data_IF_006894606573
#
_entry.id   IF_006894606573
#
_cell.length_a   1.000
_cell.length_b   1.000
_cell.length_c   1.000
_cell.angle_alpha   90.00
_cell.angle_beta   90.00
_cell.angle_gamma   90.00
#
_symmetry.space_group_name_H-M   'P 1'
#
loop_
_entity.id
_entity.type
_entity.pdbx_description
1 polymer ?
#
# COMPACT_ATOMS: atom_id res chain seq x y z
N UNK A 1 22.46 10.39 16.02
CA UNK A 1 21.64 9.67 15.95
C UNK A 1 21.42 9.31 14.78
N UNK A 2 20.61 8.50 15.23
CA UNK A 2 20.29 7.05 13.57
C UNK A 2 20.02 7.90 12.45
N UNK A 3 20.63 6.95 11.25
CA UNK A 3 20.53 7.61 9.86
C UNK A 3 20.05 6.61 8.99
N UNK A 4 18.77 6.22 8.65
CA UNK A 4 18.80 5.62 7.45
C UNK A 4 18.29 5.86 6.15
N UNK A 5 18.15 5.27 5.03
CA UNK A 5 17.93 5.65 4.49
C UNK A 5 17.09 4.72 3.58
N UNK A 6 15.76 4.74 2.54
CA UNK A 6 15.32 3.84 1.35
C UNK A 6 15.90 4.48 0.47
N UNK A 7 16.55 3.65 -0.64
CA UNK A 7 17.11 3.63 -2.09
C UNK A 7 16.45 2.95 -3.12
N UNK A 8 15.60 3.33 -3.62
CA UNK A 8 14.97 2.80 -4.73
C UNK A 8 15.58 2.92 -6.02
N UNK A 9 15.49 2.24 -6.75
CA UNK A 9 15.79 2.55 -8.57
C UNK A 9 14.65 3.11 -9.10
N UNK A 10 14.38 3.84 -9.48
CA UNK A 10 13.20 4.62 -10.07
C UNK A 10 12.50 3.57 -11.47
N UNK A 11 12.05 2.46 -11.21
CA UNK A 11 11.64 1.55 -12.52
C UNK A 11 9.76 1.58 -12.25
N UNK A 12 9.24 2.57 -11.53
CA UNK A 12 7.75 2.64 -11.57
C UNK A 12 7.21 2.89 -9.77
N UNK A 13 5.88 2.52 -9.85
CA UNK A 13 5.20 2.26 -8.96
C UNK A 13 6.24 1.42 -7.55
N UNK A 14 6.47 1.62 -6.55
CA UNK A 14 7.10 0.47 -5.57
C UNK A 14 6.80 -1.39 -5.96
N UNK A 15 7.10 -1.62 -5.72
CA UNK A 15 6.84 -3.50 -5.12
C UNK A 15 6.83 -3.74 -3.96
N UNK A 16 5.80 -4.32 -3.45
CA UNK A 16 5.50 -4.67 -2.16
C UNK A 16 6.48 -4.97 -1.34
N UNK A 17 7.65 -5.66 -1.96
CA UNK A 17 8.76 -6.08 -1.40
C UNK A 17 10.02 -4.88 -1.13
N UNK A 18 9.77 -3.50 -1.81
CA UNK A 18 10.69 -2.51 -1.54
C UNK A 18 9.65 -1.92 -0.80
N UNK A 19 8.46 -1.56 -0.77
CA UNK A 19 7.63 -1.29 0.42
C UNK A 19 7.53 -1.37 1.62
N UNK A 20 8.42 -3.35 2.00
CA UNK A 20 8.87 -3.57 3.39
C UNK A 20 9.99 -2.69 3.22
N UNK A 21 10.91 -3.02 2.52
CA UNK A 21 11.90 -1.94 3.21
C UNK A 21 11.39 -0.48 3.61
N UNK A 22 11.23 0.13 3.05
CA UNK A 22 10.56 1.50 3.23
C UNK A 22 9.54 1.62 4.67
N UNK A 23 8.92 0.73 4.68
CA UNK A 23 8.26 1.32 6.12
C UNK A 23 8.72 0.72 7.86
N UNK A 24 10.40 -0.45 7.23
CA UNK A 24 10.50 -1.18 7.88
C UNK A 24 12.36 -0.03 8.56
N UNK A 25 12.21 0.76 7.86
CA UNK A 25 13.12 1.90 7.40
C UNK A 25 12.44 3.08 8.10
N UNK A 26 11.25 3.82 8.26
CA UNK A 26 10.44 4.40 9.21
C UNK A 26 10.21 3.87 10.14
N UNK A 27 9.28 2.78 10.45
CA UNK A 27 9.60 2.10 11.99
C UNK A 27 10.64 2.63 12.78
N UNK A 28 12.05 1.97 11.87
CA UNK A 28 13.48 2.44 12.99
C UNK A 28 13.82 3.57 12.94
N UNK A 29 13.21 4.23 12.34
CA UNK A 29 13.15 6.11 12.79
C UNK A 29 12.21 6.38 13.95
N UNK A 30 11.03 5.71 13.78
CA UNK A 30 9.86 6.00 15.00
C UNK A 30 10.33 5.44 16.26
N UNK A 31 10.96 4.44 16.37
CA UNK A 31 11.47 3.71 17.53
C UNK A 31 12.68 4.32 18.54
N UNK A 32 13.83 4.91 16.90
CA UNK A 32 15.11 5.06 17.89
C UNK A 32 15.14 6.75 17.57
N UNK A 33 14.56 7.16 17.26
CA UNK A 33 14.62 8.89 16.64
C UNK A 33 15.73 8.96 15.62
N UNK A 34 15.74 9.73 14.77
CA UNK A 34 16.56 9.86 13.98
C UNK A 34 16.13 10.69 12.69
N UNK A 35 17.05 9.96 11.43
CA UNK A 35 16.33 10.45 10.08
C UNK A 35 16.04 9.61 9.13
N UNK A 36 15.05 9.31 8.18
CA UNK A 36 14.80 8.59 6.80
C UNK A 36 15.09 9.41 5.74
N UNK A 37 16.57 9.12 4.88
CA UNK A 37 16.58 9.72 3.77
C UNK A 37 15.79 9.29 2.70
N UNK A 38 15.06 9.96 1.76
CA UNK A 38 15.35 9.36 0.11
C UNK A 38 16.38 9.36 -1.05
N UNK A 39 16.86 8.60 -1.39
CA UNK A 39 17.57 8.51 -2.22
C UNK A 39 17.00 7.55 -3.49
N UNK A 40 17.40 8.21 -4.61
CA UNK A 40 17.03 7.77 -5.93
C UNK A 40 18.16 6.89 -6.41
N UNK A 41 18.07 6.11 -6.48
CA UNK A 41 19.30 5.06 -7.26
C UNK A 41 19.29 5.23 -8.90
N UNK A 42 18.95 6.20 -9.43
CA UNK A 42 19.09 6.75 -10.84
C UNK A 42 20.24 6.46 -11.99
N UNK A 43 21.13 6.04 -11.38
CA UNK A 43 22.46 5.80 -12.33
C UNK A 43 22.20 4.95 -13.50
N UNK A 44 21.53 4.17 -13.88
CA UNK A 44 21.04 3.35 -15.07
C UNK A 44 19.87 3.78 -15.69
N UNK A 45 19.91 4.84 -16.67
CA UNK A 45 19.57 5.82 -17.50
C UNK A 45 18.20 4.97 -19.02
N UNK A 46 19.19 3.17 -18.77
CA UNK A 46 17.89 2.84 -19.62
C UNK A 46 16.75 2.28 -18.89
N UNK A 47 16.99 2.40 -17.81
CA UNK A 47 15.90 1.92 -16.87
C UNK A 47 15.04 2.93 -16.15
N UNK A 48 15.10 4.35 -16.73
CA UNK A 48 14.56 5.34 -15.98
C UNK A 48 13.41 5.38 -16.89
N UNK A 49 11.93 5.52 -16.14
CA UNK A 49 10.88 5.78 -16.48
C UNK A 49 10.57 7.38 -15.91
N UNK A 50 9.84 8.85 -16.69
CA UNK A 50 9.86 9.80 -16.85
C UNK A 50 8.76 9.97 -15.34
N UNK A 51 8.21 8.98 -15.37
CA UNK A 51 7.00 9.29 -13.99
C UNK A 51 7.32 8.43 -12.60
N UNK A 52 8.68 7.32 -12.66
CA UNK A 52 9.04 6.87 -12.07
C UNK A 52 9.43 6.93 -10.29
N UNK A 53 9.63 8.20 -10.45
CA UNK A 53 10.33 9.18 -9.18
C UNK A 53 9.14 9.60 -8.04
N UNK A 54 8.25 10.17 -9.23
CA UNK A 54 6.64 10.77 -8.79
C UNK A 54 6.05 9.59 -8.24
N UNK A 55 6.14 8.29 -8.71
CA UNK A 55 5.26 7.60 -8.69
C UNK A 55 5.66 7.14 -7.24
N UNK A 56 7.16 6.95 -6.96
CA UNK A 56 7.81 6.11 -5.77
C UNK A 56 7.35 7.57 -4.39
N UNK A 57 7.51 8.27 -4.65
CA UNK A 57 7.24 9.82 -3.64
C UNK A 57 5.49 9.68 -3.24
N UNK A 58 4.58 9.47 -4.48
CA UNK A 58 3.39 9.11 -4.39
C UNK A 58 2.92 7.97 -3.46
N UNK A 59 3.92 6.85 -3.98
CA UNK A 59 3.60 5.42 -3.20
C UNK A 59 4.17 5.47 -1.67
N UNK A 60 5.24 6.42 -1.62
CA UNK A 60 5.47 6.44 0.18
C UNK A 60 4.64 7.13 1.06
N UNK A 61 3.96 8.76 0.27
CA UNK A 61 2.83 9.50 1.13
C UNK A 61 1.45 8.32 1.05
N UNK A 62 1.29 7.69 -0.04
CA UNK A 62 0.43 6.93 0.40
C UNK A 62 0.22 5.94 1.79
N UNK A 63 1.38 5.50 1.67
CA UNK A 63 1.59 4.54 2.80
C UNK A 63 2.17 5.14 4.24
N UNK A 64 1.84 6.69 4.42
CA UNK A 64 2.14 7.74 5.26
C UNK A 64 3.56 7.29 5.83
N UNK A 65 4.65 7.40 4.60
CA UNK A 65 6.17 7.17 5.20
C UNK A 65 6.34 8.49 5.11
N UNK A 66 6.83 9.45 5.87
CA UNK A 66 7.54 10.54 6.45
C UNK A 66 9.08 10.61 5.76
N UNK A 67 9.57 11.56 5.47
CA UNK A 67 10.81 11.46 4.97
C UNK A 67 11.16 12.82 5.87
N UNK A 68 12.94 12.76 6.19
CA UNK A 68 13.05 13.83 6.70
C UNK A 68 13.91 15.05 6.08
N UNK A 69 14.99 13.61 5.01
CA UNK A 69 15.65 14.43 3.61
C UNK A 69 15.15 13.82 2.51
N UNK A 70 15.39 14.69 1.40
CA UNK A 70 15.70 13.68 -0.72
C UNK A 70 13.98 14.80 -0.61
N UNK A 71 13.94 13.93 -1.96
CA UNK A 71 14.72 12.50 -2.32
C UNK A 71 16.17 13.71 -3.01
N UNK A 72 17.15 12.89 -2.77
CA UNK A 72 18.38 12.59 -3.09
C UNK A 72 18.53 12.07 -4.74
N UNK A 73 19.16 12.58 -5.84
CA UNK A 73 19.39 11.65 -7.00
C UNK A 73 20.86 11.55 -7.20
N UNK A 74 21.39 10.03 -7.61
CA UNK A 74 22.22 9.81 -7.65
C UNK A 74 22.56 10.23 -9.06
N UNK A 75 22.02 10.08 -10.37
CA UNK A 75 22.23 10.88 -11.27
C UNK A 75 23.37 12.46 -11.46
N UNK A 76 23.05 13.65 -10.13
CA UNK A 76 23.33 14.33 -9.27
C UNK A 76 24.59 14.38 -9.26
N UNK A 77 25.16 13.45 -8.91
CA UNK A 77 26.43 12.82 -7.61
C UNK A 77 27.48 12.51 -8.75
N UNK A 78 27.69 12.32 -9.72
CA UNK A 78 28.49 12.00 -10.82
C UNK A 78 30.47 12.11 -9.48
N UNK A 79 30.18 14.21 -9.93
CA UNK A 79 31.55 14.67 -9.12
C UNK A 79 32.01 13.73 -8.02
N UNK A 80 30.90 13.62 -7.39
CA UNK A 80 31.62 13.16 -6.11
C UNK A 80 31.94 11.50 -5.88
N UNK A 81 31.25 10.46 -6.95
CA UNK A 81 31.80 9.49 -7.01
C UNK A 81 33.03 9.59 -7.97
N UNK A 82 33.12 10.19 -8.87
CA UNK A 82 34.48 10.36 -9.74
C UNK A 82 35.88 11.37 -7.63
N UNK A 83 35.63 11.94 -7.47
CA UNK A 83 36.50 12.02 -6.68
C UNK A 83 37.11 11.12 -5.78
N UNK A 84 35.58 9.99 -5.04
CA UNK A 84 35.87 9.28 -4.15
C UNK A 84 36.79 8.66 -4.84
N UNK A 85 36.75 7.94 -5.86
CA UNK A 85 37.40 7.05 -6.82
C UNK A 85 39.04 7.41 -6.86
N UNK A 86 39.09 8.37 -7.41
CA UNK A 86 40.71 9.39 -7.66
C UNK A 86 40.79 9.29 -6.19
N UNK A 87 40.90 9.71 -4.56
CA UNK A 87 40.81 9.32 -3.56
C UNK A 87 41.15 7.55 -3.21
N UNK A 88 40.39 7.11 -3.53
CA UNK A 88 40.86 5.58 -3.57
C UNK A 88 42.35 4.72 -4.68
N UNK A 89 42.50 5.87 -5.95
CA UNK A 89 43.37 5.54 -6.76
C UNK A 89 45.11 6.14 -5.87
N UNK A 90 44.63 7.19 -5.11
CA UNK A 90 45.74 7.73 -4.49
C UNK A 90 46.55 7.09 -3.04
N UNK A 91 45.55 6.34 -2.38
CA UNK A 91 45.65 5.58 -1.48
C UNK A 91 46.17 3.90 -1.63
N UNK A 92 45.96 3.63 -2.61
CA UNK A 92 46.38 2.25 -3.31
C UNK A 92 45.28 1.15 -3.45
N UNK A 93 44.11 1.85 -2.63
CA UNK A 93 42.95 1.01 -2.60
C UNK A 93 42.25 0.41 -3.58
N UNK A 94 42.42 1.57 -5.03
CA UNK A 94 42.02 0.87 -6.30
C UNK A 94 43.42 0.98 -7.39
N UNK A 95 42.75 0.70 -8.55
CA UNK A 95 43.91 0.80 -9.77
C UNK A 95 43.08 0.77 -10.82
N UNK A 96 43.52 1.08 -12.35
CA UNK A 96 42.91 0.89 -13.39
C UNK A 96 43.56 0.05 -14.04
N UNK A 97 42.24 -0.56 -14.76
CA UNK A 97 42.77 -1.92 -15.91
C UNK A 97 41.35 -1.32 -16.58
N UNK A 98 42.16 -1.73 -17.96
CA UNK A 98 41.18 -1.40 -19.22
C UNK A 98 40.38 -0.30 -19.33
N UNK A 99 40.77 1.03 -18.79
CA UNK A 99 39.69 2.57 -18.67
C UNK A 99 38.87 2.60 -17.62
N UNK A 100 39.37 1.16 -17.05
CA UNK A 100 37.54 1.27 -15.61
C UNK A 100 38.64 1.36 -14.09
N UNK A 101 38.31 2.25 -13.41
CA UNK A 101 38.75 1.70 -11.81
C UNK A 101 38.10 0.68 -11.21
N UNK A 102 38.90 0.12 -10.90
CA UNK A 102 38.67 -1.40 -9.65
C UNK A 102 39.81 -1.41 -8.87
N UNK A 103 38.69 -1.92 -7.29
CA UNK A 103 39.10 -2.02 -6.21
C UNK A 103 40.16 -3.72 -5.86
N UNK A 104 40.81 -3.29 -5.65
CA UNK A 104 42.29 -3.71 -5.39
C UNK A 104 41.90 -5.42 -4.51
N UNK A 105 40.56 -5.74 -3.60
CA UNK A 105 39.93 -6.71 -2.96
C UNK A 105 40.17 -7.97 -4.42
N UNK A 106 40.21 -9.10 -3.72
CA UNK A 106 39.82 -10.18 -4.44
C UNK A 106 39.21 -10.35 -5.34
N UNK A 107 37.94 -9.68 -5.14
CA UNK A 107 36.71 -9.94 -6.46
C UNK A 107 36.99 -8.80 -7.68
N UNK A 108 37.77 -8.02 -7.86
CA UNK A 108 38.09 -6.82 -8.47
C UNK A 108 36.78 -5.73 -8.31
N UNK A 109 35.64 -5.63 -7.89
CA UNK A 109 34.74 -5.47 -8.80
C UNK A 109 35.24 -3.60 -9.37
N UNK A 110 34.19 -3.31 -10.76
CA UNK A 110 34.80 -2.30 -11.02
C UNK A 110 33.71 -1.16 -10.27
N UNK A 111 34.15 0.10 -9.97
CA UNK A 111 33.93 1.06 -9.08
C UNK A 111 33.53 2.14 -10.22
N UNK A 112 34.88 2.63 -11.23
CA UNK A 112 34.21 3.58 -12.27
C UNK A 112 34.25 2.50 -13.40
N UNK A 113 32.93 2.80 -14.37
CA UNK A 113 33.08 2.14 -15.71
C UNK A 113 34.18 3.10 -16.96
N UNK A 114 34.60 2.22 -17.79
CA UNK A 114 35.29 2.76 -18.91
C UNK A 114 34.90 4.27 -19.54
N UNK A 115 33.35 4.24 -19.80
CA UNK A 115 32.53 5.35 -19.92
C UNK A 115 32.69 6.42 -18.94
N UNK A 116 33.19 6.30 -17.65
CA UNK A 116 33.14 7.03 -16.74
C UNK A 116 32.29 6.95 -15.53
N UNK A 117 30.87 6.35 -15.82
CA UNK A 117 29.69 6.06 -15.12
C UNK A 117 30.25 5.49 -13.77
N UNK A 118 29.63 5.81 -12.25
CA UNK A 118 29.74 4.55 -11.35
C UNK A 118 29.43 3.77 -11.35
N UNK A 119 29.73 2.64 -11.10
CA UNK A 119 28.59 1.63 -10.46
C UNK A 119 27.78 1.06 -9.11
N UNK A 120 26.96 0.75 -9.03
CA UNK A 120 26.00 0.26 -7.47
C UNK A 120 26.97 0.36 -6.77
N UNK A 121 28.44 -0.55 -6.74
CA UNK A 121 28.80 -0.67 -5.46
C UNK A 121 29.29 0.67 -5.06
N UNK A 122 30.22 1.23 -5.76
CA UNK A 122 31.04 3.21 -5.68
C UNK A 122 30.07 3.57 -4.95
N UNK A 123 28.90 4.32 -6.02
CA UNK A 123 27.77 5.16 -5.65
C UNK A 123 26.92 4.94 -4.72
N UNK A 124 26.66 3.41 -4.06
CA UNK A 124 26.09 3.55 -2.99
C UNK A 124 26.59 3.46 -1.76
N UNK A 125 27.79 2.75 -2.00
CA UNK A 125 29.01 3.39 -0.47
C UNK A 125 29.04 5.23 -0.46
N UNK A 126 30.06 5.73 -1.35
CA UNK A 126 30.01 6.52 -1.12
C UNK A 126 28.78 7.61 -0.35
N UNK A 127 27.32 7.51 -1.18
CA UNK A 127 26.29 8.24 -0.94
C UNK A 127 26.54 7.65 0.78
N UNK A 128 26.26 6.41 1.27
CA UNK A 128 26.23 5.86 2.36
C UNK A 128 26.92 6.36 3.71
N UNK A 129 28.10 7.00 2.86
CA UNK A 129 28.87 7.74 3.94
C UNK A 129 28.95 9.30 3.80
N UNK A 130 28.29 10.15 2.76
CA UNK A 130 28.61 11.42 2.39
C UNK A 130 26.53 11.64 3.49
N UNK A 131 26.16 11.07 3.41
CA UNK A 131 24.87 11.41 4.02
C UNK A 131 25.11 10.79 5.34
N UNK A 132 26.22 10.23 5.95
CA UNK A 132 26.00 9.61 7.08
C UNK A 132 25.33 8.45 7.62
N UNK A 133 25.22 7.83 6.93
CA UNK A 133 23.91 6.68 6.99
C UNK A 133 24.83 5.57 8.39
N UNK A 134 23.92 5.58 9.04
CA UNK A 134 24.43 4.85 9.91
C UNK A 134 24.02 3.39 10.00
N UNK A 135 22.69 2.84 9.61
CA UNK A 135 21.88 1.33 9.53
C UNK A 135 21.21 1.63 8.00
N UNK A 136 21.51 0.31 7.26
CA UNK A 136 21.40 -0.39 5.95
C UNK A 136 20.48 -1.12 6.05
N UNK A 137 19.12 -0.98 6.14
CA UNK A 137 17.84 -1.80 5.95
C UNK A 137 17.67 -1.96 4.73
N UNK A 138 17.85 -3.15 4.18
CA UNK A 138 17.60 -3.65 3.30
C UNK A 138 17.57 -5.62 2.58
N UNK A 139 16.99 -5.60 1.13
CA UNK A 139 16.22 -7.37 1.24
C UNK A 139 17.92 -8.43 1.17
N UNK A 140 17.69 -9.03 1.57
CA UNK A 140 18.91 -10.82 1.62
C UNK A 140 19.22 -10.39 -0.23
N UNK A 141 18.61 -10.31 -0.62
CA UNK A 141 19.51 -10.36 -2.48
C UNK A 141 20.74 -9.32 -2.35
N UNK A 142 21.04 -8.46 -1.36
CA UNK A 142 21.92 -7.52 -0.92
C UNK A 142 22.98 -7.47 0.04
N UNK A 143 22.57 -9.25 0.78
CA UNK A 143 23.51 -9.50 1.10
C UNK A 143 25.08 -9.90 1.06
N UNK A 144 25.35 -10.71 -0.37
CA UNK A 144 26.65 -10.66 -0.68
C UNK A 144 27.34 -9.75 -0.84
N UNK A 145 26.84 -8.13 -1.15
CA UNK A 145 27.40 -7.26 -1.38
C UNK A 145 28.21 -6.36 -0.13
N UNK A 146 27.65 -6.92 0.94
CA UNK A 146 27.80 -6.10 2.78
C UNK A 146 29.16 -6.14 2.65
N UNK A 147 30.29 -7.32 2.84
CA UNK A 147 31.85 -7.71 2.90
C UNK A 147 32.85 -6.70 1.90
N UNK A 148 32.16 -6.79 1.06
CA UNK A 148 32.35 -5.51 -0.32
C UNK A 148 32.37 -4.28 -0.12
N UNK A 149 31.29 -4.01 0.64
CA UNK A 149 30.29 -2.59 0.29
C UNK A 149 31.21 -1.87 2.33
N UNK A 150 31.42 -3.00 3.22
CA UNK A 150 31.65 -2.34 4.49
C UNK A 150 33.41 -2.26 4.09
N UNK A 151 34.23 -2.91 2.94
CA UNK A 151 35.39 -3.32 2.72
C UNK A 151 35.85 -1.39 2.35
N UNK A 152 35.17 -1.31 1.48
CA UNK A 152 34.84 0.17 0.05
C UNK A 152 34.91 1.18 1.44
N UNK A 153 33.66 1.45 2.56
CA UNK A 153 33.60 2.08 3.40
C UNK A 153 34.73 2.12 4.25
N UNK A 154 35.74 1.51 4.49
CA UNK A 154 36.73 1.76 5.04
C UNK A 154 37.63 2.21 4.58
N UNK A 155 37.96 1.87 3.15
CA UNK A 155 38.76 2.45 2.30
C UNK A 155 38.80 3.59 1.75
N UNK A 156 37.47 4.44 2.21
CA UNK A 156 37.21 5.87 2.57
C UNK A 156 37.41 6.41 3.18
N UNK A 157 37.86 6.22 4.32
CA UNK A 157 38.44 6.49 5.51
C UNK A 157 36.94 6.48 6.93
N UNK A 158 36.05 5.36 6.04
CA UNK A 158 34.46 6.08 7.27
C UNK A 158 34.33 4.56 7.89
N UNK A 159 33.53 4.59 8.89
CA UNK A 159 33.35 3.48 9.63
C UNK A 159 31.71 2.86 9.25
N UNK A 160 31.66 1.71 8.35
CA UNK A 160 30.50 0.73 7.93
C UNK A 160 29.31 0.81 8.92
N UNK A 161 28.24 1.16 7.85
CA UNK A 161 26.80 0.64 9.05
C UNK A 161 26.27 0.24 9.72
N UNK A 162 25.59 -0.49 10.29
CA UNK A 162 25.20 -1.38 10.77
C UNK A 162 24.67 -2.05 9.54
N UNK A 163 24.54 -3.21 8.98
CA UNK A 163 23.60 -3.65 7.68
C UNK A 163 22.53 -4.70 8.47
N UNK A 164 21.41 -4.65 8.22
CA UNK A 164 19.94 -5.89 9.00
C UNK A 164 19.47 -5.79 7.31
N UNK A 165 19.43 -6.89 7.56
CA UNK A 165 18.85 -7.67 6.17
C UNK A 165 17.64 -8.60 6.14
N UNK A 166 16.47 -8.28 5.68
CA UNK A 166 15.15 -9.18 5.88
C UNK A 166 14.81 -9.93 4.51
N UNK A 167 14.07 -10.94 4.45
CA UNK A 167 13.65 -11.76 3.22
C UNK A 167 13.12 -11.31 2.88
N UNK A 168 12.85 -12.06 1.52
CA UNK A 168 11.84 -11.21 0.30
C UNK A 168 10.96 -11.92 0.40
N UNK A 169 9.81 -10.62 -0.08
CA UNK A 169 8.53 -11.71 -0.19
C UNK A 169 7.89 -11.97 -1.77
N UNK A 170 7.82 -13.36 -1.59
CA UNK A 170 7.58 -14.08 -2.29
C UNK A 170 6.03 -14.78 -2.90
N UNK A 171 5.89 -15.02 -4.14
CA UNK A 171 4.43 -15.62 -4.39
C UNK A 171 4.69 -17.14 -3.86
N UNK A 172 3.47 -17.35 -4.18
CA UNK A 172 3.02 -18.87 -3.69
C UNK A 172 3.68 -20.01 -4.47
N UNK A 173 4.38 -19.52 -5.18
CA UNK A 173 5.41 -20.46 -5.97
C UNK A 173 7.39 -20.61 -5.70
N UNK A 174 7.39 -19.61 -4.63
CA UNK A 174 8.31 -19.45 -3.77
C UNK A 174 9.39 -18.46 -4.64
N UNK A 175 8.67 -18.09 -5.87
CA UNK A 175 9.70 -17.13 -6.63
C UNK A 175 9.55 -15.75 -6.15
N UNK A 176 10.31 -14.24 -6.45
CA UNK A 176 10.30 -13.18 -5.88
C UNK A 176 8.79 -12.40 -6.84
N UNK A 177 8.45 -12.00 -5.53
CA UNK A 177 6.47 -11.52 -6.08
C UNK A 177 6.76 -10.38 -7.44
N UNK A 178 5.93 -10.73 -8.12
CA UNK A 178 6.11 -10.14 -9.67
C UNK A 178 4.85 -10.28 -10.27
N UNK A 179 4.29 -9.58 -11.12
CA UNK A 179 2.79 -9.45 -11.78
C UNK A 179 1.94 -10.35 -11.80
N UNK A 180 2.55 -11.67 -12.43
CA UNK A 180 1.93 -12.96 -12.68
C UNK A 180 1.71 -13.60 -11.31
N UNK A 181 1.58 -13.32 -10.48
CA UNK A 181 1.60 -13.11 -8.61
C UNK A 181 0.25 -12.95 -8.21
N UNK A 182 -0.82 -11.69 -9.02
CA UNK A 182 -1.32 -10.44 -8.54
C UNK A 182 -0.80 -9.38 -8.42
N UNK A 183 -1.50 -8.72 -7.38
CA UNK A 183 -0.68 -7.39 -7.13
C UNK A 183 0.44 -7.39 -6.64
N UNK A 184 1.73 -7.06 -7.49
CA UNK A 184 2.58 -6.94 -6.69
C UNK A 184 3.81 -5.78 -6.56
N UNK A 185 2.97 -3.94 -6.82
CA UNK A 185 3.10 -3.22 -6.82
C UNK A 185 1.71 -2.27 -5.77
N UNK A 186 2.34 -1.16 -5.05
CA UNK A 186 1.40 -0.68 -4.66
C UNK A 186 0.25 0.24 -5.78
N UNK A 187 0.66 0.38 -6.54
CA UNK A 187 -0.11 0.87 -7.46
C UNK A 187 -1.27 0.02 -8.14
N UNK A 188 -1.10 -1.79 -8.29
CA UNK A 188 -1.66 -2.54 -8.37
C UNK A 188 -2.62 -2.52 -7.31
N UNK A 189 -2.76 -2.40 -5.77
CA UNK A 189 -3.20 -2.56 -4.57
C UNK A 189 -3.94 -1.25 -4.51
N UNK A 190 -3.59 0.09 -5.10
CA UNK A 190 -4.30 1.00 -4.87
C UNK A 190 -5.56 1.00 -5.95
N UNK A 191 -5.26 0.29 -7.01
CA UNK A 191 -6.43 0.03 -7.87
C UNK A 191 -7.49 -1.20 -7.86
N UNK A 192 -6.90 -1.72 -7.03
CA UNK A 192 -8.02 -3.14 -6.35
C UNK A 192 -8.98 -2.19 -5.12
N UNK A 193 -8.36 -0.82 -4.75
CA UNK A 193 -9.32 -0.63 -3.58
C UNK A 193 -8.50 -1.06 -2.14
N UNK A 194 -7.46 -1.73 -2.25
CA UNK A 194 -6.86 -1.83 -0.61
C UNK A 194 -6.61 -0.68 0.04
N UNK A 195 -6.87 -0.58 0.77
CA UNK A 195 -6.77 0.85 1.87
C UNK A 195 -5.01 1.25 2.22
N UNK A 196 -4.46 2.04 2.41
CA UNK A 196 -3.02 2.29 2.69
C UNK A 196 -2.78 2.10 4.21
N UNK A 197 -3.42 2.11 4.96
CA UNK A 197 -3.76 1.36 5.95
C UNK A 197 -3.00 0.17 6.11
N UNK A 198 -3.94 -0.97 5.32
CA UNK A 198 -4.23 -2.47 5.82
C UNK A 198 -2.68 -2.78 4.96
N UNK A 199 -2.55 -1.96 4.01
CA UNK A 199 -1.08 -2.44 3.35
C UNK A 199 0.18 -1.96 4.31
N UNK A 200 0.02 -0.62 5.02
CA UNK A 200 1.02 -0.26 6.09
C UNK A 200 1.11 -1.79 6.85
N UNK A 201 -0.17 -1.82 7.36
CA UNK A 201 -0.42 -2.75 8.73
C UNK A 201 0.62 -4.18 8.38
N UNK A 202 -0.26 -4.40 7.19
CA UNK A 202 0.38 -5.72 6.61
C UNK A 202 1.87 -5.95 6.77
N UNK A 203 2.69 -4.83 6.14
CA UNK A 203 4.27 -4.41 6.05
C UNK A 203 4.80 -4.41 7.56
N UNK A 204 4.03 -3.74 8.52
CA UNK A 204 4.55 -4.15 9.59
C UNK A 204 4.64 -5.00 10.40
N UNK A 205 3.29 -5.45 10.42
CA UNK A 205 2.98 -7.48 10.83
C UNK A 205 4.10 -7.96 10.34
N UNK A 206 4.70 -7.65 8.67
CA UNK A 206 5.88 -8.56 8.54
C UNK A 206 7.03 -8.41 9.12
N UNK A 207 7.60 -7.10 9.40
CA UNK A 207 8.43 -6.49 10.49
C UNK A 207 9.79 -6.71 9.36
N UNK A 208 10.93 -7.52 9.90
CA UNK A 208 12.07 -7.91 9.37
C UNK A 208 12.19 -9.58 9.21
N UNK A 209 11.54 -10.09 8.34
CA UNK A 209 11.76 -11.37 8.57
C UNK A 209 12.98 -12.15 8.08
N UNK A 210 13.72 -13.08 8.87
CA UNK A 210 15.05 -13.45 8.77
C UNK A 210 15.07 -14.60 7.30
N UNK A 211 13.55 -14.53 7.17
CA UNK A 211 13.71 -16.05 5.67
C UNK A 211 12.75 -15.13 4.70
N UNK A 212 12.24 -15.92 3.80
CA UNK A 212 11.64 -15.47 2.57
C UNK A 212 10.19 -15.69 2.67
N UNK A 213 9.43 -15.00 3.24
CA UNK A 213 8.24 -15.33 3.06
C UNK A 213 6.94 -15.23 2.29
N UNK A 214 5.78 -15.87 2.15
CA UNK A 214 4.86 -15.96 0.85
C UNK A 214 3.73 -14.54 1.42
N UNK A 215 3.46 -13.68 0.42
CA UNK A 215 2.82 -12.85 0.12
C UNK A 215 1.32 -13.66 0.33
N UNK A 216 0.75 -13.07 1.47
CA UNK A 216 -0.36 -13.47 2.02
C UNK A 216 -1.55 -12.65 1.79
N UNK A 217 -2.36 -12.85 0.59
CA UNK A 217 -3.24 -11.92 0.20
C UNK A 217 -4.34 -12.17 0.61
N UNK A 218 -4.79 -13.45 1.59
CA UNK A 218 -6.00 -13.82 2.48
C UNK A 218 -6.09 -12.92 3.82
N UNK A 219 -4.54 -12.72 4.25
CA UNK A 219 -4.17 -11.34 5.26
C UNK A 219 -4.71 -10.44 4.97
N UNK A 220 -3.60 -9.42 3.82
CA UNK A 220 -4.00 -8.28 3.25
C UNK A 220 -5.53 -8.20 3.17
N UNK A 221 -6.20 -9.03 2.43
CA UNK A 221 -8.00 -8.85 2.56
C UNK A 221 -8.43 -8.84 3.57
N UNK A 222 -7.87 -8.93 4.97
CA UNK A 222 -8.39 -9.34 6.19
C UNK A 222 -7.66 -7.95 6.81
N UNK A 223 -7.37 -7.48 7.09
CA UNK A 223 -6.72 -6.04 7.28
C UNK A 223 -7.19 -5.13 6.43
N UNK A 224 -7.85 -5.21 5.04
CA UNK A 224 -8.41 -4.26 4.61
C UNK A 224 -9.85 -4.00 5.05
N UNK A 225 -11.03 -4.70 5.45
CA UNK A 225 -11.77 -5.17 6.08
C UNK A 225 -11.81 -4.10 7.09
N UNK A 226 -10.59 -5.19 8.39
CA UNK A 226 -10.44 -4.33 9.47
C UNK A 226 -10.38 -2.42 9.11
N UNK A 227 -9.13 -2.10 8.39
CA UNK A 227 -9.12 -0.53 8.31
C UNK A 227 -10.58 -0.01 7.94
N UNK A 228 -11.04 -0.85 6.73
CA UNK A 228 -12.36 0.69 5.85
C UNK A 228 -13.26 0.63 7.19
N UNK A 229 -13.76 -0.85 7.87
CA UNK A 229 -14.29 -0.99 9.44
C UNK A 229 -13.78 0.41 10.57
N UNK A 230 -12.47 0.54 10.72
CA UNK A 230 -11.81 1.25 11.13
C UNK A 230 -12.18 2.88 10.86
N UNK A 231 -12.56 3.33 9.52
CA UNK A 231 -12.64 4.33 9.82
C UNK A 231 -13.43 5.52 10.23
N UNK A 232 -13.78 6.60 9.83
CA UNK A 232 -14.76 7.66 10.70
C UNK A 232 -16.17 7.35 9.75
N UNK A 233 -17.03 8.13 9.58
CA UNK A 233 -18.23 7.43 8.79
C UNK A 233 -17.99 8.72 7.90
N UNK A 234 -17.62 9.61 7.98
CA UNK A 234 -16.66 11.02 7.14
C UNK A 234 -15.55 10.62 5.99
N UNK A 235 -14.71 9.70 6.66
CA UNK A 235 -13.61 9.68 5.82
C UNK A 235 -13.96 8.18 4.72
N UNK A 236 -14.36 7.90 5.38
CA UNK A 236 -14.87 6.08 4.23
C UNK A 236 -16.02 6.86 3.26
N UNK A 237 -17.14 7.84 3.96
CA UNK A 237 -17.99 8.00 2.92
C UNK A 237 -16.88 9.19 1.58
N UNK A 238 -16.37 10.10 1.99
CA UNK A 238 -15.50 10.60 1.34
C UNK A 238 -14.53 9.72 0.03
N UNK A 239 -13.83 8.46 0.73
CA UNK A 239 -12.97 8.02 -0.24
C UNK A 239 -13.98 7.51 -1.16
N UNK A 240 -15.24 7.27 -0.61
CA UNK A 240 -15.84 6.34 -1.65
C UNK A 240 -16.95 7.14 -2.53
N UNK A 241 -16.92 8.93 -2.17
CA UNK A 241 -17.76 9.10 -3.00
C UNK A 241 -19.24 9.25 -2.50
N UNK A 242 -19.43 9.02 -1.49
CA UNK A 242 -20.93 8.55 -1.03
C UNK A 242 -21.53 9.62 -0.04
N UNK A 243 -22.79 9.65 0.32
CA UNK A 243 -23.31 10.30 1.34
C UNK A 243 -22.49 10.15 2.63
N UNK A 244 -23.04 10.47 3.43
CA UNK A 244 -22.49 9.97 4.87
C UNK A 244 -23.44 8.90 5.75
N UNK A 245 -24.41 8.97 4.78
CA UNK A 245 -25.11 8.06 5.60
C UNK A 245 -25.43 6.82 5.09
N UNK A 246 -24.75 6.42 3.82
CA UNK A 246 -24.19 5.34 3.67
C UNK A 246 -22.94 3.95 4.29
N UNK A 247 -22.46 4.80 5.09
CA UNK A 247 -20.99 4.31 5.62
C UNK A 247 -21.20 3.26 6.29
N UNK A 248 -22.36 3.28 7.25
CA UNK A 248 -22.99 1.83 7.73
C UNK A 248 -23.11 0.62 7.02
N UNK A 249 -23.45 0.87 5.82
CA UNK A 249 -23.56 0.13 4.89
C UNK A 249 -22.12 -0.51 4.01
N UNK A 250 -21.34 0.17 3.78
CA UNK A 250 -19.80 -0.14 3.60
C UNK A 250 -18.51 -0.22 4.74
N UNK A 251 -19.08 -1.29 5.45
CA UNK A 251 -18.38 -1.18 6.97
C UNK A 251 -17.83 -3.23 6.81
N UNK A 252 -18.16 -3.44 5.82
CA UNK A 252 -18.15 -4.87 5.65
C UNK A 252 -17.38 -5.22 4.03
N UNK A 253 -17.09 -3.95 3.44
CA UNK A 253 -16.32 -4.22 2.14
C UNK A 253 -14.70 -4.77 2.30
N UNK A 254 -14.94 -4.92 1.49
CA UNK A 254 -13.23 -6.01 1.67
C UNK A 254 -12.14 -4.98 1.08
N UNK A 255 -13.00 -4.37 -0.21
CA UNK A 255 -12.23 -3.20 -0.60
C UNK A 255 -13.07 -2.10 -0.84
N UNK A 256 -12.31 -0.62 -0.87
CA UNK A 256 -12.98 0.56 -1.15
C UNK A 256 -13.95 0.51 -2.41
N UNK A 257 -13.32 -0.30 -3.75
CA UNK A 257 -13.77 -0.75 -4.36
C UNK A 257 -15.27 -1.38 -4.64
N UNK A 258 -14.92 -2.73 -3.58
CA UNK A 258 -16.34 -2.96 -3.45
C UNK A 258 -17.69 -2.04 -2.83
N UNK A 259 -16.83 -1.05 -1.93
CA UNK A 259 -17.42 0.02 -1.14
C UNK A 259 -18.08 0.74 -1.52
N UNK A 260 -17.70 1.00 -3.42
CA UNK A 260 -17.95 2.20 -4.16
C UNK A 260 -19.37 1.53 -5.45
N UNK A 261 -19.60 0.36 -5.17
CA UNK A 261 -20.11 -0.92 -6.07
C UNK A 261 -21.43 -0.52 -4.74
N UNK A 262 -21.65 -0.80 -3.61
CA UNK A 262 -22.31 -0.94 -2.72
C UNK A 262 -23.22 0.65 -2.75
N UNK A 263 -21.95 1.46 -2.40
CA UNK A 263 -22.68 3.18 -2.08
C UNK A 263 -23.27 3.06 -3.69
N UNK A 264 -23.21 2.80 -4.75
CA UNK A 264 -23.89 3.01 -6.23
C UNK A 264 -25.46 2.43 -6.22
N UNK A 265 -24.85 1.11 -5.60
CA UNK A 265 -26.40 -0.16 -5.47
C UNK A 265 -27.39 0.75 -4.43
N UNK A 266 -26.94 1.53 -3.76
CA UNK A 266 -27.84 1.77 -2.83
C UNK A 266 -28.29 3.76 -3.01
N UNK A 267 -27.47 4.42 -3.82
CA UNK A 267 -27.75 5.70 -4.24
C UNK A 267 -28.62 5.67 -5.69
N UNK A 268 -27.96 4.41 -6.59
CA UNK A 268 -29.04 4.21 -8.00
C UNK A 268 -29.94 3.62 -7.68
N UNK A 269 -31.25 3.55 -8.18
CA UNK A 269 -32.66 3.39 -7.92
C UNK A 269 -32.82 1.68 -8.86
N UNK A 270 -32.84 0.44 -8.34
CA UNK A 270 -32.32 -0.91 -9.00
C UNK A 270 -33.84 -0.16 -10.43
N UNK A 271 -33.76 -0.98 -11.38
CA UNK A 271 -35.10 -1.08 -12.56
C UNK A 271 -35.90 -2.07 -11.32
N UNK A 272 -37.41 -1.50 -11.71
CA UNK A 272 -38.15 -1.81 -11.29
C UNK A 272 -38.67 -3.60 -11.44
N UNK A 273 -38.62 -4.11 -9.93
CA UNK A 273 -38.38 -5.67 -10.30
C UNK A 273 -39.92 -6.07 -9.60
N UNK A 274 -40.41 -6.86 -10.30
CA UNK A 274 -41.86 -7.30 -9.58
C UNK A 274 -41.62 -7.93 -8.25
N UNK A 275 -42.13 -8.03 -7.60
CA UNK A 275 -41.86 -8.69 -6.56
C UNK A 275 -42.62 -10.41 -6.35
N UNK A 276 -41.86 -10.93 -6.31
CA UNK A 276 -42.96 -12.58 -5.84
C UNK A 276 -43.98 -12.23 -5.18
N UNK A 277 -45.20 -13.09 -5.50
CA UNK A 277 -46.26 -12.81 -4.83
C UNK A 277 -46.56 -13.00 -3.23
N UNK A 278 -45.20 -14.50 -2.88
CA UNK A 278 -44.96 -14.65 -1.89
C UNK A 278 -44.32 -13.43 -0.52
N UNK A 279 -43.76 -12.47 -1.31
CA UNK A 279 -43.21 -11.48 -0.51
C UNK A 279 -43.93 -10.34 -0.13
N UNK A 280 -45.26 -9.79 -1.45
CA UNK A 280 -46.00 -8.97 -1.09
C UNK A 280 -46.16 -8.43 -0.12
N UNK A 281 -46.82 -9.27 1.24
CA UNK A 281 -46.80 -9.18 2.52
C UNK A 281 -45.76 -8.68 3.14
N UNK A 282 -45.08 -9.21 2.85
CA UNK A 282 -43.38 -8.55 3.34
C UNK A 282 -43.00 -6.60 3.16
N UNK A 283 -43.25 -6.91 1.74
CA UNK A 283 -43.38 -5.17 1.41
C UNK A 283 -44.27 -4.25 1.92
N UNK A 284 -45.41 -4.72 2.44
CA UNK A 284 -46.41 -4.20 2.40
C UNK A 284 -46.24 -3.52 4.12
N UNK A 285 -45.73 -4.48 4.60
CA UNK A 285 -45.50 -4.51 7.04
C UNK A 285 -44.29 -3.84 6.75
N UNK A 286 -43.37 -3.60 5.39
CA UNK A 286 -41.99 -2.65 5.66
C UNK A 286 -42.48 -1.20 5.55
N UNK A 287 -43.47 -0.95 4.24
CA UNK A 287 -43.83 0.29 4.09
C UNK A 287 -44.79 0.58 5.00
N UNK A 288 -45.41 0.12 5.85
CA UNK A 288 -46.53 0.66 6.92
C UNK A 288 -45.01 1.11 8.05
N UNK A 289 -44.12 -0.32 8.32
CA UNK A 289 -43.49 0.28 9.41
C UNK A 289 -42.39 1.39 8.95
N UNK A 290 -42.20 1.70 7.62
CA UNK A 290 -41.24 3.23 7.33
C UNK A 290 -41.75 4.40 7.03
N UNK A 291 -43.21 4.46 6.95
CA UNK A 291 -44.14 5.30 6.86
C UNK A 291 -44.25 5.47 8.38
N UNK A 292 -44.67 5.06 9.21
CA UNK A 292 -44.72 4.80 10.84
C UNK A 292 -43.27 5.85 11.13
N UNK A 293 -41.97 5.12 10.71
CA UNK A 293 -40.86 6.05 11.04
C UNK A 293 -40.38 7.23 10.42
N UNK A 294 -40.81 8.49 11.20
CA UNK A 294 -41.37 9.96 10.76
C UNK A 294 -39.63 10.13 10.53
N UNK A 295 -39.17 10.89 9.39
CA UNK A 295 -37.98 11.17 9.22
C UNK A 295 -36.59 10.63 9.17
N UNK A 296 -35.61 11.05 9.32
CA UNK A 296 -34.45 10.58 9.69
C UNK A 296 -34.26 9.29 10.53
N UNK A 297 -34.02 7.93 10.78
CA UNK A 297 -33.70 6.57 11.26
C UNK A 297 -32.33 6.59 12.35
N UNK A 298 -32.36 6.36 12.97
CA UNK A 298 -31.13 6.01 13.95
C UNK A 298 -31.16 3.92 13.28
N UNK A 299 -29.83 4.18 13.97
CA UNK A 299 -29.89 2.43 13.88
C UNK A 299 -30.72 1.73 14.66
N UNK A 300 -31.09 1.98 15.83
CA UNK A 300 -32.04 1.02 16.52
C UNK A 300 -32.93 1.17 15.87
N UNK A 301 -33.72 2.42 15.13
CA UNK A 301 -35.04 2.15 14.71
C UNK A 301 -34.74 1.39 13.39
N UNK A 302 -33.51 1.11 12.54
CA UNK A 302 -33.58 0.36 11.49
C UNK A 302 -33.46 -1.02 11.88
N UNK A 303 -33.22 -1.44 12.65
CA UNK A 303 -32.56 -2.43 13.47
C UNK A 303 -34.00 -2.81 13.74
N UNK A 304 -35.13 -2.22 14.19
CA UNK A 304 -36.29 -2.48 15.20
C UNK A 304 -37.51 -3.06 13.45
N UNK A 305 -37.15 -1.70 12.90
CA UNK A 305 -37.87 -2.60 11.69
C UNK A 305 -37.21 -3.58 11.13
N UNK A 306 -36.38 -4.33 10.72
CA UNK A 306 -35.99 -5.50 10.89
C UNK A 306 -36.34 -6.27 11.28
N UNK A 307 -36.06 -5.86 12.57
CA UNK A 307 -37.02 -7.22 13.65
C UNK A 307 -38.05 -7.39 13.49
N UNK A 308 -38.91 -6.33 13.63
CA UNK A 308 -40.81 -6.83 13.00
C UNK A 308 -40.60 -7.29 11.84
N UNK A 309 -40.50 -6.88 10.61
CA UNK A 309 -40.82 -7.55 9.51
C UNK A 309 -39.99 -9.18 9.54
N UNK A 310 -39.03 -9.25 10.31
CA UNK A 310 -38.69 -10.75 10.69
C UNK A 310 -39.56 -11.44 11.39
N UNK A 311 -40.08 -10.80 12.55
CA UNK A 311 -41.10 -11.56 13.90
C UNK A 311 -42.60 -12.09 12.75
N UNK A 312 -42.65 -11.30 11.47
CA UNK A 312 -44.17 -12.12 11.00
C UNK A 312 -43.29 -12.61 9.90
N UNK A 313 -42.38 -13.24 9.96
CA UNK A 313 -42.29 -14.35 8.99
C UNK A 313 -41.73 -14.10 7.43
N UNK A 314 -41.27 -12.68 7.88
CA UNK A 314 -41.17 -11.86 6.14
C UNK A 314 -39.82 -12.20 5.17
N UNK A 315 -40.19 -12.02 4.18
CA UNK A 315 -38.50 -12.37 3.00
C UNK A 315 -38.36 -11.38 3.07
N UNK A 316 -36.86 -11.36 3.96
CA UNK A 316 -35.87 -10.29 3.69
C UNK A 316 -35.20 -10.36 2.84
N UNK A 317 -34.59 -11.67 1.79
CA UNK A 317 -34.08 -11.68 0.87
C UNK A 317 -35.16 -10.66 0.00
N UNK A 318 -35.95 -10.98 -0.34
CA UNK A 318 -37.05 -9.97 -1.44
C UNK A 318 -37.11 -8.73 -1.04
N UNK A 319 -37.31 -8.40 0.64
CA UNK A 319 -37.03 -7.01 0.61
C UNK A 319 -35.92 -6.22 0.00
N UNK A 320 -34.45 -7.20 0.62
CA UNK A 320 -33.59 -6.57 -0.09
C UNK A 320 -33.48 -6.28 -1.51
N UNK A 321 -33.78 -7.53 -2.31
CA UNK A 321 -33.50 -7.32 -3.59
C UNK A 321 -34.55 -6.45 -3.75
N UNK A 322 -35.69 -5.62 -3.32
CA UNK A 322 -36.23 -4.61 -4.21
C UNK A 322 -35.60 -3.34 -3.40
N UNK A 323 -35.12 -3.47 -2.31
CA UNK A 323 -34.58 -2.13 -1.73
C UNK A 323 -33.41 -1.29 -2.61
N UNK A 324 -32.14 -2.96 -3.34
CA UNK A 324 -31.14 -2.73 -3.89
C UNK A 324 -30.81 -3.11 -4.86
N UNK A 325 -31.61 -4.03 -5.34
CA UNK A 325 -31.64 -5.03 -6.94
C UNK A 325 -30.86 -5.96 -6.61
N UNK A 326 -30.31 -6.10 -5.53
CA UNK A 326 -29.13 -7.70 -5.37
C UNK A 326 -29.67 -8.52 -4.27
N UNK A 327 -29.28 -9.45 -4.13
CA UNK A 327 -30.07 -10.56 -3.60
C UNK A 327 -28.91 -11.05 -1.98
N UNK A 328 -27.74 -10.49 -2.15
CA UNK A 328 -26.68 -10.44 -0.97
C UNK A 328 -26.28 -9.19 -0.79
N UNK A 329 -25.68 -8.45 -0.05
CA UNK A 329 -25.22 -7.60 0.85
C UNK A 329 -25.03 -6.91 1.57
N UNK A 330 -24.46 -5.88 2.18
CA UNK A 330 -24.25 -5.80 3.43
C UNK A 330 -25.63 -5.54 4.28
N UNK A 331 -25.27 -5.56 5.51
CA UNK A 331 -26.59 -5.97 6.78
C UNK A 331 -27.66 -5.19 6.08
N UNK A 332 -29.55 -6.11 6.31
CA UNK A 332 -30.25 -5.33 5.62
C UNK A 332 -30.61 -4.01 6.32
N UNK A 333 -30.31 -3.82 8.12
CA UNK A 333 -30.42 -2.22 9.01
C UNK A 333 -29.30 -1.72 7.93
N UNK A 334 -28.72 -1.79 7.39
CA UNK A 334 -27.72 -0.30 6.94
C UNK A 334 -27.88 -0.22 5.68
N UNK A 335 -28.49 -0.98 5.33
CA UNK A 335 -29.06 -0.32 3.72
C UNK A 335 -30.66 0.46 4.45
N UNK A 336 -31.78 -0.15 4.98
CA UNK A 336 -32.61 0.71 5.50
C UNK A 336 -32.36 2.64 6.11
N UNK A 337 -31.03 2.16 7.30
CA UNK A 337 -30.70 3.04 7.40
C UNK A 337 -30.25 4.27 6.64
N UNK A 338 -29.55 3.96 5.52
CA UNK A 338 -28.80 4.58 4.27
C UNK A 338 -29.95 4.80 3.51
N UNK A 339 -31.01 4.63 3.08
CA UNK A 339 -32.04 5.13 1.90
C UNK A 339 -32.75 6.07 2.69
N UNK A 340 -32.89 6.89 2.03
CA UNK A 340 -33.68 8.61 2.13
C UNK A 340 -34.98 7.65 2.45
N UNK A 341 -36.46 8.27 3.13
CA UNK A 341 -37.46 7.52 2.98
C UNK A 341 -38.28 7.56 2.03
N UNK A 342 -38.50 8.38 1.18
CA UNK A 342 -39.18 8.41 0.25
C UNK A 342 -38.30 7.76 -0.98
N UNK A 343 -37.38 7.53 -0.95
CA UNK A 343 -36.54 6.26 -1.83
C UNK A 343 -36.84 5.34 -1.62
N UNK A 344 -36.68 4.80 -0.45
CA UNK A 344 -37.43 3.55 -0.21
C UNK A 344 -38.49 3.40 0.04
N UNK A 345 -39.90 4.05 0.00
CA UNK A 345 -40.96 4.43 0.20
C UNK A 345 -41.50 4.16 -2.34
N UNK A 346 -40.97 4.55 -2.48
CA UNK A 346 -40.87 4.61 -3.68
C UNK A 346 -40.14 3.37 -4.25
N UNK A 347 -39.62 2.81 -4.04
CA UNK A 347 -38.70 1.49 -4.04
C UNK A 347 -40.14 0.03 -4.25
N UNK A 348 -40.46 0.58 -3.14
CA UNK A 348 -41.28 -0.46 -2.12
C UNK A 348 -42.65 -0.45 -3.30
N UNK A 349 -43.22 0.87 -3.25
CA UNK A 349 -44.17 1.11 -4.01
C UNK A 349 -44.43 0.63 -5.61
N UNK A 350 -43.26 0.55 -6.10
CA UNK A 350 -43.18 0.13 -8.04
C UNK A 350 -42.45 -1.74 -7.54
N UNK A 351 -42.48 -2.14 -6.31
CA UNK A 351 -42.91 -3.42 -6.39
C UNK A 351 -43.99 -4.05 -6.40
N UNK A 352 -44.99 -3.46 -5.94
CA UNK A 352 -46.10 -3.92 -5.02
C UNK A 352 -47.29 -3.96 -6.55
#
# INVERSE_FOLDING_TARGET
MARVRFAPSPTGSLHLGSALTAVANRRFVDEHGGALVLRIDDTDAARRHADAEEAIVRDLDWLDIHLEEGPIRQSERGDLYRASAERLLADGSAFEEEGAIRFTKERRPTLIRADGSATYHLASVVDDVDLEITHVIRGKDHLSNTPLHAALTTALGATPPEYVHHGLLVGADGTKLSKRHGASSLADLRERGIPAEAVRRYLEELGLPRGDVHFDDARLAGLAVEAIAGLSDHDLAERVGAPVEAAPALRGARSLVEAREIAKALLNAPPATEAPAAARETLQRFRELRVAANGDLTANDAREIVAAVRACGGDLRALRLVLTGHERGPELWTVILALPREEALRRIDAAL
#
